data_IF_999598049244
#
_entry.id   IF_999598049244
#
_cell.length_a   1.000
_cell.length_b   1.000
_cell.length_c   1.000
_cell.angle_alpha   90.00
_cell.angle_beta   90.00
_cell.angle_gamma   90.00
#
_symmetry.space_group_name_H-M   'P 1'
#
loop_
_entity.id
_entity.type
_entity.pdbx_description
1 polymer ?
#
# COMPACT_ATOMS: atom_id res chain seq x y z
N UNK A 1 12.85 21.86 -8.65
CA UNK A 1 11.39 21.26 -8.23
C UNK A 1 11.24 21.25 -7.13
N UNK A 2 11.96 20.28 -5.85
CA UNK A 2 10.90 20.18 -4.57
C UNK A 2 11.84 21.62 -4.06
N UNK A 3 12.71 22.01 -4.10
CA UNK A 3 13.05 23.46 -3.76
C UNK A 3 12.39 24.88 -4.36
N UNK A 4 11.84 24.73 -5.62
CA UNK A 4 10.71 25.10 -6.28
C UNK A 4 9.51 25.81 -5.48
N UNK A 5 9.13 24.42 -4.66
CA UNK A 5 7.75 24.46 -4.36
C UNK A 5 8.22 24.91 -2.78
N UNK A 6 9.63 24.61 -2.20
CA UNK A 6 9.57 25.65 -0.96
C UNK A 6 9.85 26.60 -0.70
N UNK A 7 10.13 27.02 -2.07
CA UNK A 7 10.35 28.98 -2.67
C UNK A 7 8.94 29.25 -2.31
N UNK A 8 8.06 28.21 -2.65
CA UNK A 8 6.29 29.74 -2.91
C UNK A 8 5.66 29.37 -1.44
N UNK A 9 6.10 29.05 0.01
CA UNK A 9 5.80 28.20 0.42
C UNK A 9 3.84 27.27 0.41
N UNK A 10 4.28 26.61 -0.47
CA UNK A 10 3.33 26.10 -0.95
C UNK A 10 3.02 24.28 -0.50
N UNK A 11 3.08 24.30 0.86
CA UNK A 11 3.00 22.89 1.64
C UNK A 11 1.97 22.32 0.91
N UNK A 12 1.29 22.57 -0.08
CA UNK A 12 0.07 21.90 -0.70
C UNK A 12 1.27 21.22 -1.88
N UNK A 13 1.89 21.42 -2.62
CA UNK A 13 2.77 21.17 -3.78
C UNK A 13 3.67 20.11 -3.04
N UNK A 14 4.14 20.35 -1.90
CA UNK A 14 5.13 19.56 -1.68
C UNK A 14 4.38 18.38 -0.98
N UNK A 15 3.32 18.41 0.08
CA UNK A 15 2.50 17.11 -0.24
C UNK A 15 1.81 16.58 -1.41
N UNK A 16 1.16 17.14 -2.24
CA UNK A 16 0.88 16.55 -3.28
C UNK A 16 2.21 15.71 -3.89
N UNK A 17 3.46 16.51 -3.99
CA UNK A 17 4.60 15.43 -4.51
C UNK A 17 4.85 13.97 -4.10
N UNK A 18 4.89 14.25 -2.64
CA UNK A 18 4.87 13.36 -2.14
C UNK A 18 4.39 11.97 -1.94
N UNK A 19 2.82 12.46 -2.21
CA UNK A 19 1.34 11.51 -2.17
C UNK A 19 1.94 10.76 -3.59
N UNK A 20 2.21 12.12 -4.62
CA UNK A 20 2.27 11.34 -5.98
C UNK A 20 3.60 10.20 -6.33
N UNK A 21 4.76 10.53 -5.62
CA UNK A 21 5.64 9.49 -5.15
C UNK A 21 5.38 8.43 -4.63
N UNK A 22 5.10 8.30 -3.41
CA UNK A 22 3.91 6.82 -2.86
C UNK A 22 3.01 6.26 -3.87
N UNK A 23 2.44 7.30 -4.43
CA UNK A 23 1.13 6.68 -5.12
C UNK A 23 1.71 5.87 -6.48
N UNK A 24 2.80 6.20 -7.22
CA UNK A 24 3.07 5.89 -8.20
C UNK A 24 4.01 4.51 -7.79
N UNK A 25 4.88 4.47 -6.54
CA UNK A 25 5.20 3.49 -6.59
C UNK A 25 4.77 2.23 -6.06
N UNK A 26 3.60 2.31 -5.06
CA UNK A 26 2.78 1.49 -5.04
C UNK A 26 1.69 1.01 -5.95
N UNK A 27 1.45 1.69 -7.02
CA UNK A 27 0.56 1.32 -8.31
C UNK A 27 1.35 0.64 -9.22
N UNK A 28 2.85 0.47 -9.03
CA UNK A 28 3.89 -0.13 -10.00
C UNK A 28 4.09 -1.62 -9.47
N UNK A 29 3.46 -1.72 -8.56
CA UNK A 29 3.26 -3.32 -7.91
C UNK A 29 1.50 -4.06 -9.13
N UNK A 30 1.13 -3.38 -8.66
CA UNK A 30 -0.37 -3.76 -9.57
C UNK A 30 -0.19 -3.57 -10.70
N UNK A 31 0.41 -2.95 -11.60
CA UNK A 31 0.33 -2.82 -13.00
C UNK A 31 1.78 -3.87 -13.60
N UNK A 32 2.51 -4.42 -12.51
CA UNK A 32 3.17 -5.49 -12.67
C UNK A 32 1.88 -6.44 -12.95
N UNK A 33 1.46 -6.84 -11.52
CA UNK A 33 0.58 -7.87 -11.80
C UNK A 33 -0.73 -7.81 -12.62
N UNK A 34 -1.02 -6.80 -12.83
CA UNK A 34 -2.09 -6.80 -14.03
C UNK A 34 -1.81 -7.56 -15.20
N UNK A 35 -0.06 -7.15 -15.54
CA UNK A 35 0.39 -7.42 -17.04
C UNK A 35 1.12 -8.83 -16.89
N UNK A 36 1.53 -9.15 -15.81
CA UNK A 36 1.54 -10.39 -15.72
C UNK A 36 0.62 -11.73 -15.39
N UNK A 37 -0.40 -11.44 -15.04
CA UNK A 37 -1.46 -12.02 -14.41
C UNK A 37 -2.52 -13.10 -15.38
N UNK A 38 -2.41 -12.23 -16.72
CA UNK A 38 -3.13 -13.18 -17.72
C UNK A 38 -1.99 -14.20 -18.20
N UNK A 39 -0.69 -14.36 -18.68
CA UNK A 39 0.17 -14.82 -18.92
C UNK A 39 0.34 -15.70 -17.91
N UNK A 40 0.34 -15.97 -16.62
CA UNK A 40 0.69 -17.10 -15.41
C UNK A 40 -0.74 -17.96 -15.26
N UNK A 41 -1.58 -16.77 -15.68
CA UNK A 41 -2.53 -17.89 -15.32
C UNK A 41 -2.67 -18.85 -16.77
N UNK A 42 -2.71 -18.85 -17.64
CA UNK A 42 -2.86 -19.33 -18.56
C UNK A 42 -1.76 -20.34 -18.83
N UNK A 43 -0.60 -20.24 -18.60
CA UNK A 43 0.66 -21.21 -18.73
C UNK A 43 0.38 -22.36 -17.42
N UNK A 44 0.09 -21.56 -16.67
CA UNK A 44 0.29 -22.20 -15.32
C UNK A 44 -1.13 -23.23 -15.03
N UNK A 45 -2.36 -23.14 -15.91
CA UNK A 45 -3.25 -23.55 -15.84
C UNK A 45 -2.71 -25.46 -16.25
N UNK A 46 -2.23 -24.90 -16.96
CA UNK A 46 -1.69 -26.73 -17.78
C UNK A 46 -0.46 -27.35 -17.41
N UNK A 47 0.28 -26.52 -16.63
CA UNK A 47 1.48 -26.71 -15.63
C UNK A 47 1.00 -26.72 -14.31
N UNK A 48 2.45 -27.17 -14.00
CA UNK A 48 2.19 -27.88 -12.20
C UNK A 48 2.65 -26.12 -11.74
N UNK A 49 0.75 -26.02 -11.22
CA UNK A 49 0.80 -24.70 -10.26
C UNK A 49 1.46 -24.53 -9.08
N UNK A 50 2.07 -25.30 -8.23
CA UNK A 50 2.98 -25.25 -7.30
C UNK A 50 4.12 -24.63 -7.42
N UNK A 51 4.77 -24.94 -8.60
CA UNK A 51 6.32 -24.52 -9.18
C UNK A 51 6.02 -22.93 -9.32
N UNK A 52 5.40 -22.66 -10.09
CA UNK A 52 4.52 -20.85 -10.55
C UNK A 52 4.29 -20.14 -9.04
N UNK A 53 3.85 -20.88 -7.98
CA UNK A 53 3.34 -20.47 -7.18
C UNK A 53 5.29 -20.02 -6.29
N UNK A 54 5.74 -21.25 -6.25
CA UNK A 54 6.94 -21.27 -5.77
C UNK A 54 7.87 -20.07 -6.44
N UNK A 55 8.24 -20.32 -7.34
CA UNK A 55 9.07 -19.35 -8.25
C UNK A 55 8.49 -17.89 -8.26
N UNK A 56 7.12 -17.74 -8.22
CA UNK A 56 6.49 -16.28 -7.52
C UNK A 56 7.00 -16.16 -6.19
N UNK A 57 6.65 -16.99 -5.16
CA UNK A 57 6.77 -16.64 -3.76
C UNK A 57 8.48 -15.99 -3.91
N UNK A 58 9.62 -17.01 -4.18
CA UNK A 58 11.13 -16.31 -4.18
C UNK A 58 11.20 -14.93 -5.10
N UNK A 59 10.71 -14.92 -6.42
CA UNK A 59 10.63 -13.50 -7.16
C UNK A 59 10.14 -12.49 -5.93
N UNK A 60 9.14 -12.11 -5.16
CA UNK A 60 8.39 -11.63 -4.34
C UNK A 60 9.28 -11.12 -2.95
N UNK A 61 10.09 -12.42 -2.89
CA UNK A 61 10.97 -11.70 -1.73
C UNK A 61 12.65 -11.37 -2.38
N UNK A 62 12.87 -11.70 -3.51
CA UNK A 62 13.99 -10.73 -4.23
C UNK A 62 13.23 -9.30 -4.61
N UNK A 63 11.93 -9.20 -4.83
CA UNK A 63 11.69 -7.83 -4.65
C UNK A 63 11.67 -6.90 -3.34
N UNK A 64 11.68 -7.83 -2.25
CA UNK A 64 11.24 -7.08 -0.87
C UNK A 64 13.21 -6.67 -1.04
N UNK A 65 13.95 -7.47 -1.10
CA UNK A 65 15.41 -7.09 -0.79
C UNK A 65 16.15 -6.02 -2.10
N UNK A 66 14.88 -5.95 -3.06
CA UNK A 66 15.30 -4.64 -3.55
C UNK A 66 15.18 -3.43 -3.59
N UNK A 67 13.92 -3.73 -2.60
CA UNK A 67 12.90 -2.51 -2.37
C UNK A 67 13.61 -2.02 -0.75
N UNK A 68 14.54 -2.87 -0.56
CA UNK A 68 15.54 -2.03 1.02
C UNK A 68 16.45 -1.87 0.64
N UNK A 69 17.42 -2.18 -0.44
CA UNK A 69 18.41 -1.38 -0.81
C UNK A 69 18.84 0.30 -0.87
N UNK A 70 17.49 1.17 -1.23
CA UNK A 70 18.21 2.34 -0.87
C UNK A 70 18.65 2.73 0.40
N UNK A 71 18.07 2.30 1.70
CA UNK A 71 18.73 2.66 2.94
C UNK A 71 20.38 2.25 2.96
N UNK A 72 20.72 1.14 2.17
CA UNK A 72 22.25 0.83 2.53
C UNK A 72 22.85 1.31 1.08
N UNK A 73 22.55 2.07 0.42
CA UNK A 73 23.73 2.58 -1.01
C UNK A 73 23.10 4.05 -0.64
N UNK A 74 22.06 4.75 -0.29
CA UNK A 74 21.77 6.11 0.27
C UNK A 74 23.03 6.31 1.33
N UNK A 75 23.71 7.69 1.45
CA UNK A 75 24.26 8.28 2.42
C UNK A 75 23.60 8.25 3.83
N UNK A 76 24.55 7.57 5.11
CA UNK A 76 23.37 8.03 6.16
C UNK A 76 22.66 8.61 6.49
N UNK A 77 21.69 8.28 6.95
CA UNK A 77 20.32 9.72 7.08
C UNK A 77 21.36 10.64 8.80
N UNK A 78 21.32 11.37 8.28
CA UNK A 78 21.85 12.71 9.21
C UNK A 78 20.58 13.73 9.41
N UNK A 79 19.73 13.23 10.80
CA UNK A 79 18.94 14.07 11.21
C UNK A 79 19.74 15.40 11.88
N UNK A 80 19.21 16.52 11.57
CA UNK A 80 20.12 17.67 12.31
C UNK A 80 20.01 17.67 13.70
N UNK A 81 20.82 17.12 14.44
CA UNK A 81 20.61 16.89 15.97
C UNK A 81 21.42 18.26 16.43
N UNK A 82 21.24 19.01 17.51
CA UNK A 82 21.43 19.90 17.52
C UNK A 82 22.50 19.28 18.67
N UNK A 83 24.39 19.31 18.54
CA UNK A 83 24.58 18.48 19.28
C UNK A 83 25.29 19.13 20.44
N UNK A 84 24.61 18.82 21.52
CA UNK A 84 25.21 19.67 22.44
C UNK A 84 26.25 18.50 22.96
N UNK A 85 27.06 19.74 22.60
CA UNK A 85 28.45 19.24 23.22
C UNK A 85 28.32 20.12 25.06
N UNK A 86 28.26 19.67 26.35
CA UNK A 86 27.94 20.04 27.16
C UNK A 86 29.32 21.32 27.92
N UNK A 87 30.08 21.67 27.22
CA UNK A 87 30.95 22.02 27.93
C UNK A 87 31.85 23.30 27.10
N UNK A 88 30.74 24.15 26.36
CA UNK A 88 30.93 25.25 25.89
C UNK A 88 29.58 26.14 26.53
N UNK A 89 30.40 27.22 26.43
CA UNK A 89 30.01 28.75 27.22
C UNK A 89 29.08 29.20 26.07
N UNK A 90 27.76 29.61 26.30
CA UNK A 90 26.50 29.71 25.35
C UNK A 90 27.25 30.90 24.30
N UNK A 91 27.93 31.21 23.71
CA UNK A 91 28.27 32.85 23.42
C UNK A 91 28.74 32.33 21.98
N UNK A 92 29.31 31.25 21.39
CA UNK A 92 29.75 30.76 20.25
C UNK A 92 29.09 29.43 19.40
N UNK A 93 28.04 29.18 19.85
CA UNK A 93 27.25 27.97 19.17
C UNK A 93 27.10 29.15 17.62
N UNK A 94 27.86 28.48 16.54
CA UNK A 94 27.52 28.66 14.58
C UNK A 94 26.43 28.15 14.28
N UNK A 95 25.47 28.72 14.64
CA UNK A 95 23.77 28.50 14.80
C UNK A 95 23.68 29.25 13.45
N UNK A 96 23.52 28.51 12.70
CA UNK A 96 24.27 29.07 10.96
C UNK A 96 21.95 28.49 10.11
N UNK A 97 21.47 27.53 10.96
CA UNK A 97 20.74 27.36 10.51
C UNK A 97 19.25 26.52 11.27
N UNK A 98 19.05 27.68 12.61
CA UNK A 98 17.64 27.26 13.52
C UNK A 98 16.73 27.73 13.09
N UNK A 99 16.86 28.62 12.28
CA UNK A 99 15.49 29.67 11.22
C UNK A 99 15.28 30.61 12.26
N UNK A 100 15.97 31.11 13.00
CA UNK A 100 15.43 32.03 14.17
C UNK A 100 15.62 33.68 13.50
N UNK A 101 14.84 34.32 14.07
CA UNK A 101 15.14 36.13 13.95
C UNK A 101 16.17 36.44 13.92
N UNK A 102 16.70 37.21 13.27
CA UNK A 102 18.10 38.34 13.18
C UNK A 102 18.28 39.61 12.11
N UNK A 103 17.90 40.69 12.89
CA UNK A 103 18.06 42.09 11.98
C UNK A 103 19.06 42.37 11.27
N UNK A 104 20.02 41.33 10.73
CA UNK A 104 21.26 41.66 10.23
C UNK A 104 21.86 40.31 9.64
N UNK A 105 20.85 40.40 8.79
CA UNK A 105 21.30 38.86 8.06
C UNK A 105 21.66 39.42 6.84
N UNK A 106 23.29 39.62 6.49
CA UNK A 106 23.78 39.77 5.39
C UNK A 106 23.50 38.56 5.04
N UNK A 107 23.49 38.39 3.14
CA UNK A 107 23.42 37.37 2.60
C UNK A 107 24.58 36.96 1.97
N UNK A 108 25.63 36.84 2.96
CA UNK A 108 26.85 36.35 2.56
C UNK A 108 27.28 34.62 2.86
N UNK A 109 26.08 34.35 3.14
CA UNK A 109 26.10 32.54 3.35
C UNK A 109 25.09 31.99 1.68
N UNK A 110 24.42 33.00 1.52
CA UNK A 110 23.07 32.27 0.45
C UNK A 110 23.61 31.70 -0.99
N UNK A 111 25.11 31.64 -0.99
CA UNK A 111 25.93 31.04 -1.70
C UNK A 111 27.09 29.86 -1.91
N UNK A 112 26.76 29.65 -0.37
CA UNK A 112 27.86 28.28 -0.06
C UNK A 112 26.72 26.94 0.73
N UNK A 113 26.30 25.83 0.25
CA UNK A 113 25.76 24.70 0.15
C UNK A 113 24.46 24.95 0.08
N UNK A 114 23.54 25.23 -1.07
CA UNK A 114 22.96 24.22 -1.99
C UNK A 114 23.99 23.82 -3.10
N UNK A 115 24.97 22.54 -2.39
CA UNK A 115 25.45 21.88 -3.23
C UNK A 115 24.38 21.27 -4.44
N UNK A 116 24.16 22.28 -5.56
CA UNK A 116 23.04 21.44 -6.68
C UNK A 116 23.45 19.93 -6.41
N UNK A 117 22.41 19.49 -5.88
CA UNK A 117 22.63 17.91 -5.73
C UNK A 117 22.10 17.34 -6.92
N UNK A 118 23.64 16.87 -7.20
CA UNK A 118 23.49 16.19 -8.66
C UNK A 118 22.19 15.50 -9.18
N UNK A 119 21.73 15.92 -10.00
CA UNK A 119 20.28 16.33 -10.73
C UNK A 119 20.03 14.25 -10.71
N UNK A 120 20.80 13.27 -10.44
CA UNK A 120 21.08 12.04 -10.84
C UNK A 120 20.63 11.37 -9.76
N UNK A 121 21.29 11.52 -8.19
CA UNK A 121 21.28 11.39 -7.05
C UNK A 121 19.87 10.85 -6.77
N UNK A 122 18.76 11.27 -6.15
CA UNK A 122 17.30 10.83 -6.00
C UNK A 122 16.56 10.16 -7.08
N UNK A 123 16.83 10.28 -7.85
CA UNK A 123 16.09 9.70 -9.26
C UNK A 123 16.68 7.89 -9.56
N UNK A 124 17.77 7.70 -9.08
CA UNK A 124 17.89 6.11 -8.75
C UNK A 124 18.26 5.11 -7.56
N UNK A 125 17.64 6.01 -6.45
CA UNK A 125 16.90 5.51 -5.25
C UNK A 125 15.57 5.43 -5.67
N UNK A 126 14.52 6.31 -6.21
CA UNK A 126 13.60 5.80 -6.52
C UNK A 126 13.14 4.96 -7.46
N UNK A 127 13.88 4.70 -8.45
CA UNK A 127 13.85 3.66 -9.35
C UNK A 127 13.91 2.40 -8.48
N UNK A 128 15.12 2.20 -7.82
CA UNK A 128 15.06 0.94 -7.19
C UNK A 128 13.67 0.39 -6.60
N UNK A 129 13.25 1.69 -5.73
CA UNK A 129 11.60 1.55 -4.83
C UNK A 129 10.65 0.95 -6.16
N UNK A 130 10.57 1.43 -7.12
CA UNK A 130 9.74 1.41 -8.30
C UNK A 130 10.14 -0.66 -8.70
N UNK A 131 11.11 -0.45 -8.98
CA UNK A 131 12.00 -2.00 -9.36
C UNK A 131 11.52 -2.85 -8.41
N UNK A 132 11.77 -2.36 -7.14
CA UNK A 132 11.71 -3.20 -5.87
C UNK A 132 9.74 -3.82 -6.01
N UNK A 133 8.92 -2.98 -6.19
CA UNK A 133 7.23 -3.03 -6.18
C UNK A 133 6.91 -4.01 -7.38
N UNK A 134 7.72 -3.37 -8.47
CA UNK A 134 7.46 -4.38 -9.95
C UNK A 134 7.82 -5.59 -9.81
N UNK A 135 9.50 -6.15 -9.40
CA UNK A 135 9.75 -7.67 -8.95
C UNK A 135 8.32 -8.28 -7.98
N UNK A 136 8.11 -7.23 -7.04
CA UNK A 136 7.26 -7.84 -6.53
C UNK A 136 5.81 -8.47 -5.99
N UNK A 137 5.64 -7.59 -7.37
CA UNK A 137 3.89 -8.00 -8.16
C UNK A 137 4.08 -8.89 -9.23
N UNK A 138 4.86 -8.96 -9.52
CA UNK A 138 5.61 -10.05 -10.46
C UNK A 138 5.62 -11.41 -9.80
N UNK A 139 6.30 -11.37 -8.57
CA UNK A 139 6.07 -12.37 -7.78
C UNK A 139 4.96 -12.93 -6.87
N UNK A 140 4.15 -11.77 -6.84
CA UNK A 140 2.98 -12.27 -6.01
C UNK A 140 1.85 -13.29 -6.86
N UNK A 141 2.11 -12.57 -8.14
CA UNK A 141 0.83 -13.15 -9.06
C UNK A 141 0.50 -14.35 -9.39
N UNK A 142 1.44 -15.48 -9.21
CA UNK A 142 1.20 -16.71 -9.39
C UNK A 142 -0.07 -16.91 -8.10
N UNK A 143 0.49 -16.71 -6.81
CA UNK A 143 -0.44 -17.13 -5.82
C UNK A 143 -1.55 -16.96 -5.97
N UNK A 144 -2.21 -15.62 -6.43
CA UNK A 144 -3.06 -15.24 -6.53
C UNK A 144 -4.15 -15.85 -7.47
N UNK A 145 -2.68 -15.64 -8.85
CA UNK A 145 -3.79 -16.69 -10.25
C UNK A 145 -4.14 -17.99 -10.21
N UNK A 146 -3.04 -18.61 -9.49
CA UNK A 146 -2.91 -20.18 -9.59
C UNK A 146 -3.34 -20.60 -7.86
N UNK A 147 -3.45 -20.11 -6.82
CA UNK A 147 -3.58 -21.03 -5.16
C UNK A 147 -5.01 -21.12 -5.45
N UNK A 148 -5.85 -20.45 -5.68
CA UNK A 148 -7.06 -20.99 -5.46
C UNK A 148 -7.61 -22.25 -6.27
N UNK A 149 -7.04 -21.98 -7.69
CA UNK A 149 -7.43 -22.82 -8.83
C UNK A 149 -6.51 -24.45 -8.20
N UNK A 150 -5.51 -23.79 -8.27
CA UNK A 150 -4.57 -25.87 -7.42
C UNK A 150 -5.35 -26.21 -6.03
N UNK A 151 -5.79 -25.05 -5.20
CA UNK A 151 -7.12 -25.63 -4.12
C UNK A 151 -8.43 -26.43 -4.42
N UNK A 152 -8.83 -25.96 -5.51
CA UNK A 152 -10.17 -26.31 -6.19
C UNK A 152 -10.07 -27.77 -6.34
N UNK A 153 -8.96 -27.99 -7.89
CA UNK A 153 -8.71 -28.93 -8.44
C UNK A 153 -8.07 -30.45 -7.81
N UNK A 154 -7.46 -29.94 -6.11
CA UNK A 154 -7.25 -30.77 -5.09
C UNK A 154 -7.65 -31.31 -3.93
N UNK A 155 -8.65 -30.81 -3.81
CA UNK A 155 -9.62 -30.46 -2.48
C UNK A 155 -11.57 -30.96 -2.95
N UNK A 156 -11.88 -32.22 -1.83
CA UNK A 156 -13.16 -32.79 -2.26
C UNK A 156 -14.09 -31.47 -2.41
N UNK A 157 -14.80 -31.57 -3.59
CA UNK A 157 -15.89 -30.13 -3.94
C UNK A 157 -16.59 -29.97 -2.46
N UNK A 158 -17.06 -30.75 -1.64
CA UNK A 158 -18.04 -30.46 -0.64
C UNK A 158 -17.10 -29.57 0.51
N UNK A 159 -15.96 -29.51 0.54
CA UNK A 159 -15.10 -28.85 1.51
C UNK A 159 -14.15 -27.86 0.70
N UNK A 160 -14.31 -27.86 -0.57
CA UNK A 160 -13.18 -26.67 -1.34
C UNK A 160 -13.48 -25.69 -1.29
N UNK A 161 -14.38 -25.15 -0.58
CA UNK A 161 -14.95 -23.76 -0.44
C UNK A 161 -14.46 -23.36 1.39
N UNK A 162 -14.58 -24.03 2.06
CA UNK A 162 -14.04 -23.93 3.39
C UNK A 162 -12.43 -23.49 3.21
N UNK A 163 -11.60 -24.72 2.57
CA UNK A 163 -10.43 -24.55 2.28
C UNK A 163 -9.72 -22.74 1.53
N UNK A 164 -10.62 -22.78 0.72
CA UNK A 164 -10.57 -21.16 -0.02
C UNK A 164 -10.80 -19.85 1.24
N UNK A 165 -11.56 -20.58 1.80
CA UNK A 165 -12.38 -19.56 2.94
C UNK A 165 -11.05 -19.66 3.88
N UNK A 166 -10.43 -20.52 4.82
CA UNK A 166 -8.70 -20.58 5.00
C UNK A 166 -8.01 -19.46 4.40
N UNK A 167 -7.49 -20.18 3.25
CA UNK A 167 -7.04 -19.31 2.25
C UNK A 167 -6.59 -17.52 2.33
N UNK A 168 -8.01 -17.46 1.92
CA UNK A 168 -8.28 -15.90 1.89
C UNK A 168 -8.28 -15.11 3.26
N UNK A 169 -8.53 -15.53 4.15
CA UNK A 169 -8.61 -15.61 5.87
C UNK A 169 -7.56 -15.56 6.18
N UNK A 170 -6.31 -16.29 5.53
CA UNK A 170 -5.00 -16.07 5.91
C UNK A 170 -4.23 -15.09 5.88
N UNK A 171 -4.70 -14.59 4.35
CA UNK A 171 -3.90 -12.63 4.12
C UNK A 171 -4.61 -12.14 4.97
N UNK A 172 -5.57 -11.99 4.89
CA UNK A 172 -6.19 -11.33 5.66
C UNK A 172 -5.16 -10.64 7.01
N UNK A 173 -5.24 -11.95 7.98
CA UNK A 173 -4.33 -12.47 8.57
C UNK A 173 -2.80 -11.50 9.06
N UNK A 174 -2.40 -12.20 8.02
CA UNK A 174 -1.40 -11.31 7.57
C UNK A 174 -0.94 -9.91 7.51
N UNK A 175 -2.06 -9.88 6.85
CA UNK A 175 -2.14 -8.14 6.62
C UNK A 175 -1.91 -7.62 8.17
N UNK A 176 -2.81 -8.02 9.19
CA UNK A 176 -3.18 -7.82 10.41
C UNK A 176 -1.29 -7.90 11.00
N UNK A 177 -0.74 -9.00 10.96
CA UNK A 177 0.17 -9.35 11.77
C UNK A 177 1.50 -7.56 10.37
N UNK A 178 1.41 -7.35 9.75
CA UNK A 178 2.15 -6.50 8.74
C UNK A 178 1.95 -5.40 9.01
N UNK A 179 0.93 -4.82 9.64
CA UNK A 179 0.25 -3.41 10.38
C UNK A 179 0.94 -3.70 11.57
N UNK A 180 0.96 -4.33 12.50
CA UNK A 180 1.62 -4.34 13.91
C UNK A 180 3.04 -4.00 13.62
N UNK A 181 4.03 -5.32 13.03
CA UNK A 181 4.97 -5.53 12.97
C UNK A 181 5.77 -3.76 12.22
N UNK A 182 5.00 -3.54 11.01
CA UNK A 182 5.37 -1.95 10.44
C UNK A 182 5.68 -1.12 11.62
N UNK A 183 4.54 -1.12 12.60
CA UNK A 183 4.40 -0.13 13.85
C UNK A 183 5.11 -0.07 14.71
N UNK A 184 5.70 -1.06 15.36
CA UNK A 184 6.75 -1.97 15.97
C UNK A 184 8.23 -1.24 15.35
N UNK A 185 8.88 -1.52 14.19
CA UNK A 185 9.67 -1.04 13.38
C UNK A 185 9.52 0.34 13.14
N UNK A 186 8.81 1.20 12.80
CA UNK A 186 8.70 2.46 13.03
C UNK A 186 8.66 3.89 13.95
N UNK A 187 8.93 2.82 15.43
CA UNK A 187 9.10 3.14 16.54
C UNK A 187 10.58 3.05 16.83
N UNK A 188 11.58 2.58 16.30
CA UNK A 188 12.79 2.78 16.38
C UNK A 188 13.42 3.32 15.26
N UNK A 189 14.56 4.09 15.83
CA UNK A 189 15.07 5.40 14.63
C UNK A 189 15.52 4.48 13.51
N UNK A 190 15.75 4.53 12.41
CA UNK A 190 16.20 4.32 10.88
C UNK A 190 18.00 3.95 10.95
N UNK A 191 18.59 4.58 12.08
CA UNK A 191 19.73 3.75 12.09
C UNK A 191 19.85 3.57 13.35
N UNK A 192 20.41 1.90 12.84
CA UNK A 192 20.16 1.00 14.29
C UNK A 192 21.85 1.90 15.16
N UNK A 193 21.29 2.08 16.33
CA UNK A 193 22.82 2.22 17.48
C UNK A 193 22.92 3.53 17.95
N UNK A 194 22.97 4.30 16.93
CA UNK A 194 22.77 6.17 17.16
C UNK A 194 22.16 7.21 17.74
N UNK A 195 22.74 7.47 19.30
CA UNK A 195 21.80 8.25 19.88
C UNK A 195 21.32 9.33 19.27
N UNK A 196 19.61 9.69 19.71
CA UNK A 196 18.87 10.77 18.76
C UNK A 196 18.38 11.76 19.72
N UNK A 197 18.19 12.68 19.86
CA UNK A 197 17.37 13.59 20.70
C UNK A 197 15.71 13.43 20.29
N UNK A 198 15.64 12.89 18.99
CA UNK A 198 14.35 13.14 18.59
C UNK A 198 13.27 12.07 19.17
N UNK A 199 12.73 12.66 19.12
CA UNK A 199 11.44 11.85 19.38
C UNK A 199 9.99 11.42 18.38
N UNK A 200 9.58 10.10 18.55
CA UNK A 200 8.47 9.48 17.29
C UNK A 200 7.64 10.71 17.04
N UNK A 201 7.46 11.50 18.00
CA UNK A 201 6.87 12.83 17.41
C UNK A 201 7.48 13.64 16.13
N UNK A 202 8.14 13.83 16.30
CA UNK A 202 9.29 14.77 15.61
C UNK A 202 9.00 14.61 13.58
N UNK A 203 8.95 15.68 13.04
CA UNK A 203 8.88 15.24 11.67
C UNK A 203 10.41 14.72 11.08
N UNK A 204 11.13 15.13 11.72
CA UNK A 204 12.62 14.86 11.32
C UNK A 204 12.90 12.91 11.68
N UNK A 205 11.88 12.45 12.50
CA UNK A 205 11.73 11.06 12.87
C UNK A 205 11.61 10.16 11.65
N UNK A 206 12.78 9.59 11.31
CA UNK A 206 12.31 8.46 10.09
C UNK A 206 12.13 6.94 10.95
N UNK A 207 11.06 6.12 11.04
CA UNK A 207 11.41 5.00 11.48
C UNK A 207 12.09 3.89 10.26
N UNK A 208 12.55 3.06 10.93
CA UNK A 208 12.94 1.89 10.50
C UNK A 208 12.15 0.84 9.70
N UNK A 209 12.27 1.22 8.36
CA UNK A 209 10.87 0.66 7.36
C UNK A 209 11.27 -0.62 6.53
N UNK A 210 12.65 -0.12 6.61
CA UNK A 210 13.36 -1.12 5.46
C UNK A 210 13.42 -2.89 6.41
N UNK A 211 13.61 -2.85 7.49
CA UNK A 211 13.92 -4.33 8.64
C UNK A 211 12.63 -5.34 8.43
N UNK A 212 11.89 -4.72 7.85
CA UNK A 212 10.24 -5.60 7.34
C UNK A 212 10.48 -6.35 6.62
N UNK A 213 11.27 -5.36 5.16
CA UNK A 213 11.34 -6.00 3.99
C UNK A 213 12.15 -6.96 3.82
N UNK A 214 13.44 -6.93 4.62
CA UNK A 214 14.72 -7.95 5.05
C UNK A 214 14.09 -9.24 5.47
N UNK A 215 13.65 -9.32 6.93
CA UNK A 215 12.74 -9.96 7.37
C UNK A 215 12.01 -11.17 6.74
N UNK A 216 10.81 -10.03 5.83
CA UNK A 216 9.52 -10.74 4.94
C UNK A 216 10.47 -11.24 3.30
N UNK A 217 11.02 -10.67 3.27
CA UNK A 217 12.00 -11.26 1.90
C UNK A 217 12.41 -12.59 2.13
N UNK A 218 13.65 -12.44 3.58
CA UNK A 218 14.13 -14.19 3.96
C UNK A 218 13.04 -15.02 3.60
N UNK A 219 11.77 -14.97 4.88
CA UNK A 219 10.89 -15.71 5.00
C UNK A 219 10.47 -16.23 3.29
N UNK A 220 9.74 -14.81 2.45
CA UNK A 220 9.52 -15.57 1.16
C UNK A 220 10.65 -16.47 0.58
N UNK A 221 11.79 -15.97 0.69
CA UNK A 221 13.19 -17.61 -0.21
C UNK A 221 12.64 -18.52 0.59
N UNK A 222 12.81 -18.23 1.77
CA UNK A 222 12.68 -20.05 2.63
C UNK A 222 11.98 -20.40 2.61
N UNK A 223 10.50 -20.08 2.27
CA UNK A 223 8.93 -20.27 1.95
C UNK A 223 8.83 -21.07 0.86
N UNK A 224 9.50 -20.59 -0.32
CA UNK A 224 8.90 -20.89 -1.37
C UNK A 224 9.87 -22.53 -2.00
N UNK A 225 11.06 -22.68 -1.01
CA UNK A 225 11.63 -24.20 -1.40
C UNK A 225 10.69 -25.12 -1.07
N UNK A 226 9.79 -24.83 0.21
CA UNK A 226 8.37 -25.68 0.85
C UNK A 226 7.58 -26.01 -0.09
N UNK A 227 7.25 -24.98 -1.33
CA UNK A 227 6.34 -25.27 -2.49
C UNK A 227 6.59 -26.10 -3.46
N UNK A 228 8.13 -26.01 -3.26
CA UNK A 228 8.75 -26.76 -4.89
C UNK A 228 8.31 -28.22 -4.36
N UNK A 229 8.09 -28.53 -3.24
CA UNK A 229 7.74 -30.42 -2.56
C UNK A 229 6.18 -30.70 -3.15
N UNK A 230 5.48 -29.58 -3.38
CA UNK A 230 4.04 -30.11 -3.46
C UNK A 230 4.00 -30.53 -5.09
N UNK A 231 3.19 -31.96 -4.74
CA UNK A 231 2.78 -32.28 -6.06
C UNK A 231 1.78 -31.95 -6.93
N UNK A 232 1.76 -31.53 -7.99
CA UNK A 232 0.68 -31.39 -9.32
C UNK A 232 -0.58 -31.51 -9.25
N UNK A 233 -0.74 -32.76 -8.70
CA UNK A 233 -1.79 -33.58 -8.00
C UNK A 233 -1.42 -34.55 -6.76
N UNK A 234 -2.69 -34.61 -6.31
CA UNK A 234 -2.41 -35.35 -5.21
C UNK A 234 -2.68 -36.46 -5.38
N UNK A 235 -2.33 -37.83 -4.78
CA UNK A 235 -2.69 -39.11 -5.69
C UNK A 235 -4.10 -39.74 -5.61
N UNK A 236 -4.63 -39.23 -4.26
CA UNK A 236 -6.42 -39.17 -4.47
C UNK A 236 -7.41 -39.18 -5.09
N UNK A 237 -6.45 -37.45 -5.53
CA UNK A 237 -7.31 -36.87 -6.56
C UNK A 237 -6.97 -37.31 -7.66
N UNK A 238 -5.82 -37.80 -7.89
CA UNK A 238 -5.72 -38.43 -9.44
C UNK A 238 -6.53 -39.40 -9.74
N UNK A 239 -6.90 -40.47 -8.83
CA UNK A 239 -7.28 -41.60 -8.78
C UNK A 239 -8.83 -41.50 -8.61
N UNK A 240 -9.72 -40.43 -8.15
CA UNK A 240 -10.92 -40.45 -8.47
C UNK A 240 -11.09 -39.53 -9.80
N UNK A 241 -9.97 -38.44 -10.36
CA UNK A 241 -10.05 -37.99 -11.31
C UNK A 241 -10.28 -39.21 -12.93
N UNK A 242 -9.42 -40.14 -12.89
CA UNK A 242 -9.37 -40.90 -13.57
C UNK A 242 -10.76 -41.96 -13.42
N UNK A 243 -11.18 -42.06 -12.38
CA UNK A 243 -12.67 -42.68 -12.25
C UNK A 243 -14.13 -41.69 -13.07
N UNK A 244 -14.25 -40.82 -12.60
CA UNK A 244 -14.54 -39.73 -12.91
C UNK A 244 -14.56 -39.46 -14.44
N UNK A 245 -13.47 -39.83 -14.97
CA UNK A 245 -13.60 -39.58 -16.84
C UNK A 245 -13.55 -40.59 -17.17
N UNK A 246 -13.55 -42.00 -16.57
CA UNK A 246 -14.12 -43.45 -17.24
C UNK A 246 -15.55 -43.38 -17.04
N UNK A 247 -16.06 -43.00 -16.08
CA UNK A 247 -17.80 -42.76 -15.74
C UNK A 247 -18.30 -42.33 -16.82
N UNK A 248 -17.72 -41.14 -17.19
CA UNK A 248 -18.05 -39.66 -18.21
C UNK A 248 -18.01 -40.42 -19.59
N UNK A 249 -16.91 -41.41 -20.34
CA UNK A 249 -16.84 -41.93 -21.35
C UNK A 249 -17.90 -42.51 -21.15
N UNK A 250 -18.07 -43.30 -20.19
CA UNK A 250 -19.06 -44.64 -20.28
C UNK A 250 -20.40 -43.81 -20.40
N UNK A 251 -21.04 -42.82 -19.95
CA UNK A 251 -22.42 -41.85 -19.90
C UNK A 251 -22.57 -41.18 -21.28
N UNK A 252 -21.39 -40.59 -22.04
CA UNK A 252 -21.33 -40.49 -22.93
C UNK A 252 -21.42 -41.23 -24.76
N UNK A 253 -20.97 -42.67 -23.76
CA UNK A 253 -21.03 -43.32 -25.06
C UNK A 253 -22.67 -43.88 -24.85
N UNK A 254 -22.84 -44.02 -24.01
CA UNK A 254 -24.49 -44.57 -23.60
C UNK A 254 -25.39 -43.24 -25.05
N UNK A 255 -25.40 -42.15 -24.38
CA UNK A 255 -26.00 -40.76 -24.94
C UNK A 255 -25.84 -41.09 -26.33
N UNK A 256 -24.28 -41.59 -26.94
CA UNK A 256 -24.21 -41.67 -28.53
C UNK A 256 -24.89 -42.64 -28.95
N UNK A 257 -24.92 -43.82 -28.07
CA UNK A 257 -25.59 -44.88 -28.24
C UNK A 257 -27.12 -44.64 -28.59
N UNK A 258 -27.91 -43.52 -27.46
CA UNK A 258 -29.62 -43.48 -28.05
C UNK A 258 -29.45 -42.82 -28.66
N UNK A 259 -28.50 -41.81 -29.17
CA UNK A 259 -28.89 -40.88 -30.41
C UNK A 259 -28.99 -41.27 -31.28
N UNK A 260 -27.89 -42.53 -31.64
CA UNK A 260 -27.76 -43.26 -32.96
C UNK A 260 -29.49 -44.13 -32.97
N UNK A 261 -29.91 -44.33 -32.20
CA UNK A 261 -30.76 -44.90 -32.45
C UNK A 261 -32.77 -43.88 -32.64
N UNK A 262 -32.71 -43.42 -31.78
CA UNK A 262 -33.58 -42.16 -32.27
C UNK A 262 -33.28 -41.87 -33.77
N UNK A 263 -32.02 -41.06 -33.91
CA UNK A 263 -31.63 -40.88 -35.64
C UNK A 263 -32.21 -41.73 -36.72
N UNK A 264 -32.56 -42.92 -36.76
CA UNK A 264 -32.85 -44.05 -37.74
C UNK A 264 -34.58 -43.66 -37.83
N UNK A 265 -35.26 -42.54 -37.26
CA UNK A 265 -36.27 -42.19 -37.46
C UNK A 265 -36.90 -40.91 -38.55
N UNK A 266 -35.94 -40.07 -38.45
CA UNK A 266 -36.27 -38.98 -39.09
C UNK A 266 -34.11 -38.32 -40.02
N UNK A 267 -34.88 -39.26 -41.28
CA UNK A 267 -34.05 -39.12 -42.37
C UNK A 267 -34.76 -38.01 -43.32
N UNK A 268 -34.87 -36.76 -43.26
CA UNK A 268 -35.04 -35.82 -44.53
C UNK A 268 -34.76 -34.31 -43.33
N UNK A 269 -33.67 -33.66 -43.43
CA UNK A 269 -33.45 -32.54 -43.47
C UNK A 269 -31.48 -32.15 -43.22
N UNK A 270 -30.34 -31.44 -44.56
CA UNK A 270 -29.31 -31.40 -44.51
C UNK A 270 -29.47 -30.09 -43.35
N UNK A 271 -28.84 -30.61 -42.44
CA UNK A 271 -28.34 -29.22 -40.93
C UNK A 271 -27.05 -30.03 -40.63
N UNK A 272 -26.25 -29.04 -41.37
CA UNK A 272 -24.72 -29.22 -41.10
C UNK A 272 -24.22 -29.20 -39.84
N UNK A 273 -23.62 -30.85 -39.63
CA UNK A 273 -23.10 -31.32 -38.31
C UNK A 273 -22.02 -29.73 -37.58
N UNK A 274 -22.31 -29.04 -36.83
CA UNK A 274 -21.01 -28.32 -35.98
C UNK A 274 -20.34 -29.19 -35.40
N UNK A 275 -18.89 -28.80 -35.35
CA UNK A 275 -18.19 -29.85 -34.65
C UNK A 275 -18.35 -29.39 -33.69
N UNK A 276 -18.60 -30.21 -32.46
CA UNK A 276 -18.53 -30.22 -30.92
C UNK A 276 -17.18 -30.56 -31.09
N UNK A 277 -16.36 -28.82 -31.60
CA UNK A 277 -14.86 -29.31 -30.96
C UNK A 277 -14.45 -29.16 -29.45
N UNK A 278 -13.98 -30.27 -28.45
CA UNK A 278 -13.00 -30.28 -27.34
C UNK A 278 -12.50 -28.98 -27.36
N UNK A 279 -13.62 -28.02 -26.08
CA UNK A 279 -13.11 -26.65 -26.06
C UNK A 279 -11.52 -26.77 -25.05
N UNK A 280 -10.59 -27.40 -25.36
CA UNK A 280 -9.88 -27.44 -24.63
C UNK A 280 -8.12 -26.31 -25.34
N UNK A 281 -9.07 -24.71 -24.76
CA UNK A 281 -8.05 -23.86 -24.96
C UNK A 281 -6.85 -24.11 -24.60
N UNK A 282 -5.73 -24.50 -25.69
CA UNK A 282 -4.44 -25.13 -25.42
C UNK A 282 -3.10 -24.72 -26.28
N UNK A 283 -3.71 -23.42 -26.76
CA UNK A 283 -2.65 -22.90 -27.22
C UNK A 283 -2.83 -20.95 -27.08
N UNK A 284 -1.80 -20.29 -27.06
CA UNK A 284 -2.00 -18.94 -26.15
C UNK A 284 -2.16 -18.58 -27.29
N UNK A 285 -2.14 -18.68 -28.24
CA UNK A 285 -3.02 -17.74 -29.58
C UNK A 285 -4.77 -17.99 -29.23
N UNK A 286 -5.17 -18.76 -28.33
CA UNK A 286 -6.59 -19.11 -28.09
C UNK A 286 -7.40 -17.98 -26.79
N UNK A 287 -6.22 -18.04 -26.13
CA UNK A 287 -6.55 -16.60 -25.23
C UNK A 287 -7.59 -15.66 -25.61
N UNK A 288 -7.28 -14.71 -26.69
CA UNK A 288 -7.93 -13.60 -26.89
C UNK A 288 -9.58 -14.27 -27.38
N UNK A 289 -9.59 -15.42 -27.75
CA UNK A 289 -11.24 -16.15 -28.29
C UNK A 289 -11.85 -16.60 -27.01
N UNK A 290 -10.91 -17.21 -25.73
CA UNK A 290 -11.40 -17.65 -24.19
C UNK A 290 -12.22 -16.41 -23.52
N UNK A 291 -11.10 -15.35 -23.78
CA UNK A 291 -11.49 -14.17 -22.92
C UNK A 291 -12.61 -13.18 -23.41
N UNK A 292 -12.63 -13.57 -25.01
CA UNK A 292 -14.19 -12.59 -25.40
C UNK A 292 -15.57 -13.45 -24.96
N UNK A 293 -15.11 -14.62 -24.95
CA UNK A 293 -16.19 -15.71 -24.75
C UNK A 293 -16.99 -15.16 -23.75
N UNK A 294 -15.83 -15.16 -22.33
CA UNK A 294 -15.90 -15.25 -20.68
C UNK A 294 -16.66 -13.62 -20.95
N UNK A 295 -16.26 -12.48 -21.55
CA UNK A 295 -16.91 -10.99 -21.48
C UNK A 295 -18.11 -10.58 -22.64
N UNK A 296 -18.18 -11.90 -22.97
CA UNK A 296 -19.66 -11.57 -23.70
C UNK A 296 -20.68 -11.85 -23.15
N UNK A 297 -20.86 -12.71 -21.53
CA UNK A 297 -21.87 -12.91 -20.31
C UNK A 297 -21.74 -11.37 -19.79
N UNK A 298 -23.19 -10.35 -20.05
CA UNK A 298 -23.63 -9.51 -19.01
C UNK A 298 -23.30 -9.61 -17.53
N UNK A 299 -23.96 -10.81 -16.99
CA UNK A 299 -23.39 -11.05 -15.77
C UNK A 299 -22.32 -10.98 -15.46
N UNK A 300 -21.57 -11.52 -15.76
CA UNK A 300 -20.24 -11.47 -15.24
C UNK A 300 -19.44 -10.65 -15.78
N UNK A 301 -19.47 -9.76 -16.92
CA UNK A 301 -19.03 -8.45 -16.65
C UNK A 301 -19.40 -7.29 -15.30
N UNK A 302 -20.19 -7.30 -15.38
CA UNK A 302 -21.24 -6.56 -13.81
C UNK A 302 -20.83 -6.88 -12.49
N UNK A 303 -20.46 -8.47 -12.37
CA UNK A 303 -19.88 -9.12 -11.35
C UNK A 303 -18.49 -8.45 -11.23
N UNK A 304 -17.44 -8.11 -12.34
CA UNK A 304 -16.30 -8.13 -12.04
C UNK A 304 -16.14 -6.99 -11.89
N UNK A 305 -16.83 -5.94 -12.40
CA UNK A 305 -16.47 -4.61 -12.87
C UNK A 305 -16.70 -4.78 -11.07
N UNK A 306 -17.99 -4.55 -10.42
CA UNK A 306 -18.04 -4.56 -8.86
C UNK A 306 -17.10 -5.32 -8.23
N UNK A 307 -16.19 -6.22 -8.37
CA UNK A 307 -15.59 -7.04 -7.66
C UNK A 307 -14.09 -5.74 -7.57
N UNK A 308 -13.60 -5.74 -8.72
CA UNK A 308 -12.40 -4.46 -9.20
C UNK A 308 -12.86 -3.06 -8.76
N UNK A 309 -14.33 -2.39 -8.74
CA UNK A 309 -14.28 -1.28 -7.57
C UNK A 309 -14.47 -2.07 -5.99
N UNK A 310 -14.80 -2.88 -5.54
CA UNK A 310 -14.44 -3.22 -3.96
C UNK A 310 -12.19 -3.78 -3.88
N UNK A 311 -12.08 -3.98 -4.73
CA UNK A 311 -10.54 -4.11 -4.85
C UNK A 311 -10.06 -3.06 -4.68
N UNK A 312 -10.48 -2.12 -5.46
CA UNK A 312 -9.50 -0.35 -5.37
C UNK A 312 -9.80 -0.03 -4.21
N UNK A 313 -10.87 0.07 -3.78
CA UNK A 313 -11.20 0.94 -2.55
C UNK A 313 -10.66 -0.14 -1.07
N UNK A 314 -9.98 -1.09 -1.18
CA UNK A 314 -9.89 -1.90 -0.86
C UNK A 314 -8.32 -1.64 -0.39
N UNK A 315 -7.55 -1.36 -1.77
CA UNK A 315 -6.28 -0.84 -2.09
C UNK A 315 -5.97 0.73 -2.13
N UNK A 316 -6.75 1.30 -2.17
CA UNK A 316 -6.73 2.83 -1.61
C UNK A 316 -6.66 3.04 -0.06
N UNK A 317 -7.71 2.21 0.26
CA UNK A 317 -7.67 2.37 2.02
C UNK A 317 -6.73 2.04 2.51
N UNK A 318 -5.74 1.03 2.22
CA UNK A 318 -4.68 0.04 2.49
C UNK A 318 -3.40 1.57 2.27
N UNK A 319 -3.27 1.96 1.69
CA UNK A 319 -2.18 2.96 0.71
C UNK A 319 -2.53 3.92 1.82
N UNK A 320 -3.45 4.78 1.76
CA UNK A 320 -3.39 6.06 2.13
C UNK A 320 -4.37 6.51 3.57
N UNK A 321 -5.54 5.67 3.92
CA UNK A 321 -5.64 5.96 5.01
C UNK A 321 -4.95 5.95 6.28
N UNK A 322 -4.11 5.33 6.49
CA UNK A 322 -2.84 5.54 7.65
C UNK A 322 -1.98 7.28 7.41
N UNK A 323 -2.23 6.98 6.43
CA UNK A 323 -1.69 8.75 5.94
C UNK A 323 -2.71 9.59 6.09
N UNK A 324 -3.93 9.48 5.97
CA UNK A 324 -4.63 10.64 6.10
C UNK A 324 -4.57 10.39 7.78
N UNK A 325 -5.09 9.44 8.60
CA UNK A 325 -5.13 9.77 10.17
C UNK A 325 -3.72 9.86 10.72
N UNK A 326 -2.43 10.23 9.91
CA UNK A 326 -1.43 10.94 10.15
C UNK A 326 -1.23 12.37 9.99
N UNK A 327 -2.23 12.71 8.87
CA UNK A 327 -1.96 14.68 8.89
C UNK A 327 -3.16 14.48 8.93
N UNK A 328 -4.51 14.09 9.54
CA UNK A 328 -5.64 14.94 9.66
C UNK A 328 -5.90 15.10 11.12
N UNK A 329 -5.13 13.57 12.16
CA UNK A 329 -5.39 13.45 13.64
C UNK A 329 -4.42 13.31 14.07
N UNK A 330 -2.93 14.35 13.60
CA UNK A 330 -1.95 14.23 13.96
C UNK A 330 -0.88 13.22 14.92
N UNK A 331 -1.20 12.27 14.02
CA UNK A 331 -0.79 11.18 14.81
C UNK A 331 0.74 10.59 14.28
N UNK A 332 1.54 10.16 14.93
CA UNK A 332 2.78 9.71 14.66
C UNK A 332 2.45 8.17 13.81
N UNK A 333 3.54 8.40 13.08
CA UNK A 333 3.57 7.17 11.70
C UNK A 333 3.15 5.31 12.20
N UNK A 334 3.61 5.52 13.51
CA UNK A 334 3.40 4.11 13.69
C UNK A 334 2.29 3.90 14.68
N UNK A 335 1.92 4.88 15.07
CA UNK A 335 0.59 4.58 16.27
C UNK A 335 -0.64 4.82 14.50
N UNK A 336 -0.74 5.51 13.44
CA UNK A 336 -1.75 5.96 12.87
C UNK A 336 -1.58 4.52 12.39
N UNK A 337 -0.44 3.61 11.51
CA UNK A 337 -0.40 2.03 11.28
C UNK A 337 -0.82 1.08 12.51
N UNK A 338 -0.68 1.09 13.16
CA UNK A 338 -1.27 0.77 14.03
C UNK A 338 -2.70 0.30 14.83
N UNK A 339 -3.49 1.66 14.24
CA UNK A 339 -4.50 2.22 14.97
C UNK A 339 -5.32 1.55 13.33
N UNK A 340 -4.85 1.65 12.27
CA UNK A 340 -5.37 1.02 11.04
C UNK A 340 -5.31 -0.90 11.29
N UNK A 341 -4.42 -1.35 11.70
CA UNK A 341 -4.32 -2.91 12.11
C UNK A 341 -5.03 -3.26 12.45
N UNK A 342 -5.39 -2.44 13.74
CA UNK A 342 -6.03 -3.31 14.67
C UNK A 342 -7.43 -2.79 14.74
N UNK A 343 -8.02 -1.81 13.73
CA UNK A 343 -9.95 -1.50 13.81
C UNK A 343 -9.81 -2.66 12.16
N UNK A 344 -9.44 -2.14 11.12
CA UNK A 344 -9.87 -2.10 9.59
C UNK A 344 -9.70 -3.82 9.11
N UNK A 345 -8.47 -4.35 9.55
CA UNK A 345 -8.56 -5.84 9.31
C UNK A 345 -9.10 -6.93 10.12
N UNK A 346 -9.45 -6.65 11.42
CA UNK A 346 -9.99 -7.36 12.16
C UNK A 346 -11.24 -7.13 11.43
N UNK A 347 -12.07 -6.27 11.47
CA UNK A 347 -13.24 -6.21 10.68
C UNK A 347 -13.27 -6.58 9.47
N UNK A 348 -12.62 -6.27 8.59
CA UNK A 348 -12.29 -7.36 7.39
C UNK A 348 -12.48 -8.63 7.59
N UNK A 349 -12.00 -9.29 8.13
CA UNK A 349 -11.97 -10.71 8.97
C UNK A 349 -13.45 -11.02 9.40
N UNK A 350 -13.98 -10.37 10.19
CA UNK A 350 -15.02 -10.58 10.51
C UNK A 350 -16.32 -10.52 9.76
N UNK A 351 -15.98 -9.28 8.55
CA UNK A 351 -17.15 -9.40 7.74
C UNK A 351 -16.97 -10.35 6.57
N UNK A 352 -16.07 -11.23 6.63
CA UNK A 352 -16.11 -12.29 5.64
C UNK A 352 -16.62 -13.03 6.12
N UNK A 353 -16.09 -13.42 7.32
CA UNK A 353 -16.76 -14.54 8.07
C UNK A 353 -18.31 -14.45 8.02
N UNK A 354 -18.64 -13.17 8.56
CA UNK A 354 -19.91 -13.39 9.32
C UNK A 354 -20.79 -13.46 7.41
N UNK A 355 -20.69 -12.93 6.58
CA UNK A 355 -20.84 -13.36 4.87
C UNK A 355 -20.82 -14.54 5.15
N UNK A 356 -19.90 -15.32 5.15
CA UNK A 356 -19.50 -16.68 4.47
C UNK A 356 -20.94 -17.51 5.19
N UNK A 357 -21.23 -17.41 7.23
CA UNK A 357 -21.73 -17.91 7.76
C UNK A 357 -23.36 -17.83 7.11
N UNK A 358 -23.67 -16.44 7.01
CA UNK A 358 -24.85 -16.13 6.32
C UNK A 358 -25.50 -16.70 5.14
N UNK A 359 -24.74 -16.75 4.31
CA UNK A 359 -24.69 -17.58 2.88
C UNK A 359 -24.97 -18.92 3.13
N UNK A 360 -23.89 -19.53 3.85
CA UNK A 360 -24.21 -20.65 4.60
C UNK A 360 -25.23 -21.51 5.43
N UNK A 361 -25.92 -20.63 6.44
CA UNK A 361 -26.84 -20.78 7.55
C UNK A 361 -28.30 -20.65 6.82
N UNK A 362 -28.63 -19.21 5.69
CA UNK A 362 -29.52 -18.95 5.07
C UNK A 362 -29.56 -19.82 3.68
N UNK A 363 -28.89 -20.67 3.04
CA UNK A 363 -28.70 -20.99 1.76
C UNK A 363 -28.86 -20.23 0.86
N UNK A 364 -28.45 -19.25 0.49
CA UNK A 364 -28.91 -18.32 -0.29
C UNK A 364 -28.73 -18.17 -1.60
N UNK A 365 -29.66 -18.21 -2.46
CA UNK A 365 -29.06 -18.19 -4.27
C UNK A 365 -28.50 -17.07 -4.65
N UNK A 366 -28.13 -17.14 -5.71
CA UNK A 366 -27.28 -16.10 -6.36
C UNK A 366 -27.72 -14.91 -6.31
N UNK A 367 -29.18 -14.52 -6.44
CA UNK A 367 -30.01 -14.04 -6.71
C UNK A 367 -30.07 -12.74 -4.72
N UNK A 368 -30.26 -13.40 -3.75
CA UNK A 368 -30.46 -13.23 -2.43
C UNK A 368 -28.73 -12.81 -2.17
N UNK A 369 -28.18 -13.65 -2.23
CA UNK A 369 -26.53 -12.92 -2.15
C UNK A 369 -26.25 -12.03 -3.08
N UNK A 370 -27.04 -11.91 -3.95
CA UNK A 370 -26.60 -10.20 -4.73
C UNK A 370 -27.24 -8.92 -3.95
N UNK A 371 -28.49 -9.50 -3.57
CA UNK A 371 -29.26 -8.54 -2.58
C UNK A 371 -28.71 -8.30 -1.30
N UNK A 372 -28.36 -8.96 -0.36
CA UNK A 372 -27.03 -9.18 0.59
C UNK A 372 -26.16 -7.88 -0.10
N UNK A 373 -25.45 -8.30 -0.91
CA UNK A 373 -24.08 -7.63 -1.27
C UNK A 373 -24.74 -6.34 -1.33
N UNK A 374 -25.48 -5.61 -2.32
CA UNK A 374 -26.45 -4.80 -2.08
C UNK A 374 -26.66 -3.87 -0.97
N UNK A 375 -26.90 -4.76 -0.03
CA UNK A 375 -27.52 -3.84 1.34
C UNK A 375 -26.22 -3.29 2.29
N UNK A 376 -25.56 -4.55 2.34
CA UNK A 376 -23.98 -4.23 2.65
C UNK A 376 -23.33 -3.10 1.92
N UNK A 377 -23.31 -2.71 0.76
CA UNK A 377 -22.79 -1.95 -0.31
C UNK A 377 -23.39 -0.18 0.38
N UNK A 378 -24.58 -0.34 0.57
CA UNK A 378 -25.63 0.94 1.34
C UNK A 378 -25.32 1.32 2.14
N UNK A 379 -24.84 0.24 3.30
CA UNK A 379 -24.69 0.37 4.39
C UNK A 379 -23.11 1.32 4.71
N UNK A 380 -22.28 0.51 3.74
CA UNK A 380 -20.74 0.74 3.33
C UNK A 380 -20.80 2.42 2.84
N UNK A 381 -21.39 2.70 2.13
CA UNK A 381 -21.82 4.42 1.71
C UNK A 381 -22.18 5.13 2.58
N UNK A 382 -22.97 4.81 3.68
CA UNK A 382 -23.49 5.49 4.74
C UNK A 382 -22.01 5.70 5.93
N UNK A 383 -21.62 4.82 6.13
CA UNK A 383 -20.29 4.61 6.87
C UNK A 383 -19.49 5.44 6.34
N UNK A 384 -19.15 6.07 5.61
CA UNK A 384 -17.81 6.48 4.52
C UNK A 384 -18.10 8.26 5.11
N UNK A 385 -19.26 8.39 5.37
CA UNK A 385 -19.61 9.73 6.47
C UNK A 385 -19.01 10.62 7.14
N UNK A 386 -18.37 9.30 8.13
CA UNK A 386 -17.18 9.39 8.96
C UNK A 386 -15.95 9.87 8.59
N UNK A 387 -15.58 10.04 7.32
CA UNK A 387 -14.53 10.91 6.49
C UNK A 387 -14.63 12.48 6.96
N UNK A 388 -16.13 12.94 6.44
CA UNK A 388 -16.23 14.36 7.22
C UNK A 388 -15.86 14.67 8.71
N UNK A 389 -15.31 13.93 9.29
CA UNK A 389 -15.02 14.33 10.70
C UNK A 389 -13.16 14.94 10.68
N UNK A 390 -13.58 16.13 10.97
CA UNK A 390 -11.81 16.65 11.09
C UNK A 390 -11.53 17.45 11.86
N UNK A 391 -10.62 17.31 12.57
CA UNK A 391 -9.98 18.01 13.36
C UNK A 391 -10.01 19.58 13.08
N UNK A 392 -9.98 20.48 13.97
CA UNK A 392 -9.81 21.94 13.84
C UNK A 392 -8.34 22.12 13.26
N UNK A 393 -8.32 22.68 12.22
CA UNK A 393 -6.79 23.52 11.61
C UNK A 393 -6.16 24.60 12.40
N UNK A 394 -5.10 23.99 13.26
CA UNK A 394 -4.24 24.70 14.16
C UNK A 394 -4.48 26.32 13.54
N UNK A 395 -4.62 27.18 14.47
CA UNK A 395 -4.60 29.09 14.31
C UNK A 395 -2.37 29.35 14.12
N UNK A 396 -2.27 29.74 12.75
CA UNK A 396 -1.20 29.44 12.27
C UNK A 396 -1.43 31.35 11.78
N UNK A 397 -0.05 32.32 12.40
CA UNK A 397 -0.41 33.43 12.07
C UNK A 397 0.21 33.76 10.92
N UNK A 398 -1.03 34.57 10.05
CA UNK A 398 -0.17 34.97 8.64
C UNK A 398 -0.69 33.63 7.88
N UNK A 399 -1.29 32.62 7.96
CA UNK A 399 -1.97 31.95 7.24
C UNK A 399 -3.77 31.70 7.71
N UNK A 400 -4.02 31.36 8.52
CA UNK A 400 -5.43 31.21 8.33
C UNK A 400 -5.98 31.71 10.10
N UNK A 401 -5.11 32.54 10.48
CA UNK A 401 -5.03 33.40 11.72
C UNK A 401 -4.38 35.12 11.55
N UNK A 402 -4.76 35.73 11.72
CA UNK A 402 -4.34 36.97 12.05
C UNK A 402 -3.02 36.94 13.06
N UNK A 403 -1.93 37.91 13.01
CA UNK A 403 -0.80 38.39 13.91
C UNK A 403 -1.43 38.92 14.67
N UNK A 404 -0.44 38.93 16.08
CA UNK A 404 -1.17 40.10 17.25
C UNK A 404 -0.76 41.67 16.57
N UNK A 405 -2.04 42.22 16.44
CA UNK A 405 -2.10 43.51 15.75
C UNK A 405 -2.01 43.78 14.44
N UNK A 406 -1.87 42.51 13.74
CA UNK A 406 -2.43 43.13 12.14
C UNK A 406 -4.12 42.49 12.56
N UNK A 407 -4.81 42.40 11.15
CA UNK A 407 -6.21 42.43 11.13
C UNK A 407 -6.11 41.76 9.77
N UNK A 408 -4.85 41.47 8.87
CA UNK A 408 -5.01 40.60 7.65
C UNK A 408 -4.50 38.68 8.38
N UNK A 409 -5.20 38.09 8.02
CA UNK A 409 -5.04 36.59 8.92
C UNK A 409 -4.23 35.72 7.51
N UNK A 410 -3.55 36.55 6.37
CA UNK A 410 -2.54 36.01 5.39
C UNK A 410 -1.19 37.05 4.93
N UNK A 411 -1.08 37.40 5.80
CA UNK A 411 -0.04 38.14 5.65
C UNK A 411 0.99 37.13 6.94
N UNK A 412 1.86 36.91 6.03
CA UNK A 412 3.60 36.24 6.93
C UNK A 412 4.26 37.20 7.89
N UNK A 413 4.53 38.11 7.61
CA UNK A 413 4.86 39.38 7.96
C UNK A 413 4.14 40.50 8.82
N UNK A 414 4.79 40.68 10.23
CA UNK A 414 4.32 41.14 11.13
C UNK A 414 5.28 42.15 11.67
N UNK A 415 4.68 43.30 12.64
CA UNK A 415 5.94 44.04 13.12
C UNK A 415 7.19 43.79 14.32
N UNK A 416 7.00 42.05 14.69
CA UNK A 416 7.85 41.41 15.39
C UNK A 416 8.98 40.69 14.22
N UNK A 417 8.82 40.69 12.96
CA UNK A 417 9.28 39.78 12.37
C UNK A 417 9.95 40.55 10.80
N UNK A 418 9.64 41.72 10.76
CA UNK A 418 9.76 42.85 9.82
C UNK A 418 11.46 43.24 9.44
N UNK A 419 12.12 43.31 10.92
CA UNK A 419 13.43 42.96 10.76
C UNK A 419 14.23 41.71 10.31
N UNK A 420 13.64 41.09 10.63
CA UNK A 420 14.16 39.32 10.21
C UNK A 420 14.91 38.82 8.96
N UNK A 421 14.06 39.51 7.94
CA UNK A 421 13.93 39.08 6.72
C UNK A 421 13.31 37.45 6.08
N UNK A 422 12.71 37.24 6.70
CA UNK A 422 12.20 35.40 6.73
C UNK A 422 11.62 34.92 5.59
N UNK A 423 12.20 35.50 4.39
CA UNK A 423 11.45 34.98 3.01
C UNK A 423 12.01 33.78 2.68
N UNK A 424 13.10 33.46 3.11
CA UNK A 424 13.90 32.05 2.68
C UNK A 424 13.66 30.68 3.78
N UNK A 425 12.63 31.41 4.84
CA UNK A 425 13.00 30.54 5.97
C UNK A 425 11.91 29.17 5.81
N UNK A 426 12.23 28.22 5.74
CA UNK A 426 10.83 26.68 5.70
C UNK A 426 10.96 26.34 6.46
N UNK A 427 9.51 26.04 6.76
CA UNK A 427 8.24 25.88 7.41
C UNK A 427 8.60 24.93 8.61
N UNK A 428 9.25 25.59 9.72
CA UNK A 428 9.42 25.12 10.85
C UNK A 428 8.54 25.23 12.28
N UNK A 429 7.47 24.47 12.25
CA UNK A 429 5.88 25.37 12.70
C UNK A 429 6.52 25.42 14.68
N UNK A 430 6.11 26.25 15.23
CA UNK A 430 6.55 26.92 16.76
C UNK A 430 5.30 27.28 17.09
N UNK A 431 4.79 26.71 18.54
CA UNK A 431 3.78 27.63 18.92
C UNK A 431 3.99 27.89 20.37
N UNK A 432 3.13 29.38 20.92
CA UNK A 432 3.46 30.29 21.69
C UNK A 432 2.09 29.67 22.81
N UNK A 433 1.83 28.16 22.63
CA UNK A 433 0.48 27.84 23.23
C UNK A 433 -0.82 28.14 22.68
N UNK A 434 -1.38 29.31 22.41
CA UNK A 434 -2.79 29.77 21.90
C UNK A 434 -3.01 29.57 20.29
N UNK A 435 -1.57 30.31 19.54
CA UNK A 435 -1.26 30.85 18.34
C UNK A 435 0.45 30.06 17.94
N UNK A 436 0.45 29.17 16.35
CA UNK A 436 1.34 28.39 15.49
C UNK A 436 1.54 29.66 15.05
N UNK A 437 3.01 29.83 15.01
CA UNK A 437 3.56 30.64 13.63
C UNK A 437 4.39 29.44 12.35
N UNK A 438 4.87 30.17 11.55
CA UNK A 438 5.22 29.44 10.35
C UNK A 438 6.35 28.79 10.14
N UNK A 439 7.24 29.36 11.33
CA UNK A 439 9.12 29.42 11.93
C UNK A 439 9.44 30.03 12.65
N UNK A 440 10.62 30.06 13.50
CA UNK A 440 10.58 30.68 14.91
C UNK A 440 11.16 32.15 14.05
N UNK A 441 11.59 32.01 13.23
CA UNK A 441 12.13 33.76 12.63
C UNK A 441 10.72 34.28 12.46
N UNK A 442 9.65 33.53 11.86
CA UNK A 442 7.84 35.02 11.77
C UNK A 442 7.56 34.58 12.80
N UNK A 443 7.62 34.08 14.11
CA UNK A 443 7.67 34.02 15.66
C UNK A 443 8.49 35.19 15.88
N UNK A 444 9.19 35.81 15.69
CA UNK A 444 9.79 36.70 15.75
C UNK A 444 11.04 36.49 16.84
N UNK A 445 11.66 34.86 16.93
CA UNK A 445 12.31 34.48 18.00
C UNK A 445 13.92 34.66 17.69
N UNK A 446 14.42 35.17 18.79
CA UNK A 446 16.00 36.03 18.66
C UNK A 446 16.85 34.58 19.31
N UNK A 447 15.94 34.12 20.42
CA UNK A 447 16.66 33.16 21.23
C UNK A 447 16.03 31.70 21.43
N UNK A 448 17.07 30.64 20.80
CA UNK A 448 16.48 29.02 21.55
C UNK A 448 17.03 28.44 22.96
N UNK A 449 16.41 27.98 23.57
CA UNK A 449 16.44 27.62 24.94
C UNK A 449 16.65 26.22 25.36
N UNK A 450 17.44 25.80 25.40
CA UNK A 450 16.86 23.97 25.70
C UNK A 450 17.15 23.36 26.68
N UNK A 451 16.09 23.63 27.79
CA UNK A 451 16.23 22.75 28.74
C UNK A 451 16.49 21.67 29.22
N UNK A 452 17.44 21.20 29.15
CA UNK A 452 17.76 19.70 30.10
C UNK A 452 16.47 18.50 31.20
N UNK A 453 15.62 18.68 30.20
CA UNK A 453 14.77 17.25 30.87
C UNK A 453 13.22 17.78 30.44
N UNK A 454 12.74 17.01 29.00
CA UNK A 454 11.91 16.49 28.49
C UNK A 454 10.99 17.62 27.61
N UNK A 455 11.33 17.23 26.20
CA UNK A 455 9.61 17.33 25.30
C UNK A 455 9.47 18.61 24.14
N UNK A 456 10.66 19.36 24.76
CA UNK A 456 9.49 21.24 23.74
C UNK A 456 10.93 22.00 23.37
N UNK A 457 11.39 22.60 22.54
CA UNK A 457 12.31 23.57 22.18
C UNK A 457 11.50 25.16 22.36
N UNK A 458 12.03 25.48 23.74
CA UNK A 458 11.38 26.99 24.12
C UNK A 458 12.27 28.12 22.80
N UNK A 459 11.22 28.82 22.14
CA UNK A 459 11.71 29.90 21.33
C UNK A 459 11.20 31.33 22.27
N UNK A 460 12.35 32.11 22.90
CA UNK A 460 11.87 33.23 22.98
C UNK A 460 12.23 34.61 22.05
N UNK A 461 10.40 35.38 21.76
CA UNK A 461 9.90 36.14 21.45
C UNK A 461 10.05 37.32 22.34
N UNK A 462 9.68 38.29 21.70
CA UNK A 462 9.85 40.02 22.48
C UNK A 462 8.68 40.43 22.22
#
# INVERSE_FOLDING_TARGET
MLQEALRHGNIELVLRTVIYMIGMMTSSYDIAAMIITPLISYIGGTRKKPLFCAWGLFTMGVGFFIFMLPHFVSPPYQATAIITNSNTSITDLSVTDTGLCWANRTDQLGKNQCKEETKGGNTLYYALFVLGMVVAGAGCTPMYALGIPYMDENVNDKVTSMYVGIFVASGILGAAVGFVLISRFLVMFVEPGVQTSLTIQDKRWVGNWWIGFAIFGAICVLWSIWLLGFPKEFPLTKKTTRIRSICQKHCDQHVQRENALTSKEDRDSNHESIPKDDIGFSRLKDLPKATKLVFSSLPFLFVTVGACLESFLVAVTGAFLPKVIQTQFYQPPARAALLYGLVVVPSAFCGNMLGAYINKRLKLNLTDSARMCFIVALLGLVSSSALVLKCDTPSIAGVNAPYPNSSDPHQLSAPCNQACNCSQVGYTPVCDGLLNYFSPCHAGCLRMNTTEKVRYTMYHAV
#
